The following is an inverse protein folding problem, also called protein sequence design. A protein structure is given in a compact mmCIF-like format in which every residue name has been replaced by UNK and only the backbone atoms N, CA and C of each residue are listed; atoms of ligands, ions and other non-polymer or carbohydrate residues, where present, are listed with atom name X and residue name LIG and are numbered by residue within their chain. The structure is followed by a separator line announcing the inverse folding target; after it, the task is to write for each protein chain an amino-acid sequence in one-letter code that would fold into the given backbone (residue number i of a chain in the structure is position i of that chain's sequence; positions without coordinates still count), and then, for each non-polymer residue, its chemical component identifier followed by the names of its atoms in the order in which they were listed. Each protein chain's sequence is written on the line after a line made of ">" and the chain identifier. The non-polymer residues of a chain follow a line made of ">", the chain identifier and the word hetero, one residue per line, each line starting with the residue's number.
data_IF_394986593254
#
_entry.id   IF_394986593254
#
_cell.length_a   1.000
_cell.length_b   1.000
_cell.length_c   1.000
_cell.angle_alpha   90.00
_cell.angle_beta   90.00
_cell.angle_gamma   90.00
#
_symmetry.space_group_name_H-M   'P 1'
#
loop_
_entity.id
_entity.type
_entity.pdbx_description
1 polymer ?
#
# COMPACT_ATOMS: atom_id res chain seq x y z
N UNK A 1 -11.25 18.60 -30.45
CA UNK A 1 -10.32 18.65 -29.86
C UNK A 1 -10.84 17.69 -28.39
N UNK A 2 -10.38 16.28 -28.28
CA UNK A 2 -10.76 15.14 -27.61
C UNK A 2 -11.00 16.30 -26.07
N UNK A 3 -11.83 15.99 -25.15
CA UNK A 3 -12.08 16.41 -23.71
C UNK A 3 -10.71 15.94 -22.88
N UNK A 4 -10.15 14.48 -22.93
CA UNK A 4 -9.11 14.08 -22.36
C UNK A 4 -8.02 14.03 -23.62
N UNK A 5 -6.25 13.47 -22.84
CA UNK A 5 -5.65 13.11 -23.54
C UNK A 5 -4.76 11.52 -22.56
N UNK A 6 -4.59 10.60 -23.22
CA UNK A 6 -3.17 9.75 -22.96
C UNK A 6 -2.62 9.61 -20.81
N UNK A 7 -2.50 10.84 -21.77
CA UNK A 7 -1.13 11.58 -20.59
C UNK A 7 -1.87 12.00 -19.20
N UNK A 8 -3.08 12.48 -19.19
CA UNK A 8 -3.98 13.26 -18.19
C UNK A 8 -4.01 11.86 -17.19
N UNK A 9 -3.91 11.02 -17.03
CA UNK A 9 -3.65 9.79 -15.99
C UNK A 9 -2.85 10.14 -15.09
N UNK A 10 -1.58 11.37 -15.83
CA UNK A 10 -0.24 11.80 -14.86
C UNK A 10 -0.86 12.85 -14.16
N UNK A 11 -1.78 13.62 -14.35
CA UNK A 11 -2.37 14.37 -13.87
C UNK A 11 -2.77 14.85 -12.76
N UNK A 12 -1.95 14.98 -11.74
CA UNK A 12 -2.62 15.32 -10.21
C UNK A 12 -3.78 16.06 -10.09
N UNK A 13 -4.22 17.09 -10.31
CA UNK A 13 -5.43 17.41 -9.99
C UNK A 13 -6.27 17.01 -11.13
N UNK A 14 -6.62 15.87 -12.27
CA UNK A 14 -7.68 15.14 -12.57
C UNK A 14 -8.00 14.19 -11.66
N UNK A 15 -6.56 13.08 -11.45
CA UNK A 15 -6.64 11.93 -10.67
C UNK A 15 -6.95 12.27 -8.88
N UNK A 16 -6.49 13.58 -8.31
CA UNK A 16 -7.20 14.07 -7.24
C UNK A 16 -8.29 14.51 -7.18
N UNK A 17 -9.33 14.92 -8.14
CA UNK A 17 -11.02 14.86 -8.36
C UNK A 17 -11.81 13.88 -8.80
N UNK A 18 -12.24 13.43 -7.91
CA UNK A 18 -13.16 12.22 -8.21
C UNK A 18 -13.85 11.92 -9.24
N UNK A 19 -14.67 13.34 -9.77
CA UNK A 19 -15.40 13.45 -11.07
C UNK A 19 -14.75 13.87 -11.97
N UNK A 20 -13.48 14.45 -12.19
CA UNK A 20 -12.61 14.52 -13.31
C UNK A 20 -12.20 13.07 -13.52
N UNK A 21 -11.31 12.39 -12.19
CA UNK A 21 -11.17 11.09 -12.61
C UNK A 21 -11.63 9.87 -13.54
N UNK A 22 -13.20 9.81 -12.72
CA UNK A 22 -13.81 9.16 -13.45
C UNK A 22 -14.19 9.46 -14.72
N UNK A 23 -14.54 10.80 -15.21
CA UNK A 23 -14.97 11.46 -16.39
C UNK A 23 -13.61 10.91 -17.51
N UNK A 24 -12.39 10.85 -16.78
CA UNK A 24 -11.24 10.65 -17.68
C UNK A 24 -11.21 8.69 -18.02
N UNK A 25 -11.50 8.38 -16.94
CA UNK A 25 -11.31 6.72 -17.20
C UNK A 25 -12.80 6.06 -18.67
N UNK A 26 -13.97 6.90 -17.83
CA UNK A 26 -15.07 6.63 -18.92
C UNK A 26 -14.68 7.13 -20.66
N UNK A 27 -13.95 8.19 -20.83
CA UNK A 27 -13.54 8.57 -21.94
C UNK A 27 -12.51 7.39 -22.16
N UNK A 28 -11.86 7.23 -21.64
CA UNK A 28 -10.60 5.92 -22.60
C UNK A 28 -11.06 5.02 -22.40
N UNK A 29 -11.84 4.21 -21.51
CA UNK A 29 -12.90 2.86 -21.65
C UNK A 29 -13.14 3.13 -23.52
N UNK A 30 -14.33 4.33 -23.43
CA UNK A 30 -15.13 4.05 -24.26
C UNK A 30 -13.92 4.61 -25.88
N UNK A 31 -13.03 4.97 -25.93
CA UNK A 31 -12.37 5.66 -27.12
C UNK A 31 -11.17 5.18 -27.08
N UNK A 32 -10.41 5.05 -26.17
CA UNK A 32 -9.03 4.40 -26.12
C UNK A 32 -8.40 3.68 -25.11
N UNK A 33 -9.32 2.40 -24.67
CA UNK A 33 -8.75 1.64 -23.90
C UNK A 33 -7.76 1.17 -23.26
N UNK A 34 -6.60 1.44 -24.10
CA UNK A 34 -5.23 0.59 -24.77
C UNK A 34 -4.65 1.36 -25.06
N UNK A 35 -4.21 2.74 -24.17
CA UNK A 35 -4.16 4.20 -24.88
C UNK A 35 -2.59 4.52 -24.41
N UNK A 36 -1.72 4.74 -25.69
CA UNK A 36 -0.08 4.81 -25.33
C UNK A 36 0.18 6.33 -24.40
N UNK A 37 0.49 6.11 -23.13
CA UNK A 37 1.14 6.85 -22.54
C UNK A 37 2.35 8.05 -22.80
N UNK A 38 2.67 9.33 -23.49
CA UNK A 38 4.01 9.20 -22.95
C UNK A 38 4.28 10.55 -22.36
N UNK A 39 4.94 10.91 -21.75
CA UNK A 39 5.46 12.73 -20.58
C UNK A 39 6.65 12.29 -21.19
N UNK A 40 7.18 13.55 -21.11
CA UNK A 40 8.86 13.98 -20.68
C UNK A 40 9.40 13.38 -19.66
N UNK A 41 8.65 13.15 -18.41
CA UNK A 41 8.98 13.01 -17.09
C UNK A 41 9.06 11.60 -16.81
N UNK A 42 8.40 10.80 -17.44
CA UNK A 42 7.91 8.71 -17.41
C UNK A 42 8.61 8.51 -18.86
N UNK A 43 8.79 7.21 -18.48
CA UNK A 43 8.73 6.28 -19.67
C UNK A 43 7.71 6.23 -20.56
N UNK A 44 7.58 6.14 -21.67
CA UNK A 44 6.43 5.58 -22.70
C UNK A 44 5.80 4.36 -21.93
N UNK A 45 4.23 4.28 -21.61
CA UNK A 45 4.06 2.85 -21.42
C UNK A 45 2.25 3.03 -21.75
N UNK A 46 1.70 1.89 -21.84
CA UNK A 46 0.48 1.49 -22.14
C UNK A 46 -0.84 1.57 -21.45
N UNK A 47 -1.30 2.58 -20.90
CA UNK A 47 -2.30 2.49 -19.52
C UNK A 47 -3.51 1.48 -20.06
N UNK A 48 -3.95 0.89 -19.61
CA UNK A 48 -5.20 0.06 -19.48
C UNK A 48 -6.25 0.67 -19.09
N UNK A 49 -8.19 0.76 -19.39
CA UNK A 49 -9.20 1.20 -18.58
C UNK A 49 -9.66 0.06 -18.58
N UNK A 50 -9.86 -1.23 -19.11
CA UNK A 50 -11.11 -1.94 -19.52
C UNK A 50 -10.58 -3.14 -18.05
N UNK A 51 -11.70 -3.50 -17.25
CA UNK A 51 -11.50 -4.45 -16.40
C UNK A 51 -10.61 -5.84 -17.10
N UNK A 52 -11.82 -6.31 -18.14
CA UNK A 52 -10.79 -7.31 -18.80
C UNK A 52 -9.52 -7.64 -19.59
N UNK A 53 -9.16 -6.10 -19.63
CA UNK A 53 -7.55 -6.12 -20.13
C UNK A 53 -6.78 -5.99 -19.03
N UNK A 54 -7.18 -5.44 -17.97
CA UNK A 54 -6.69 -5.44 -16.81
C UNK A 54 -6.19 -6.68 -15.99
N UNK A 55 -7.98 -7.50 -16.15
CA UNK A 55 -7.86 -8.64 -15.14
C UNK A 55 -6.53 -10.01 -15.91
N UNK A 56 -7.15 -10.30 -17.71
CA UNK A 56 -6.27 -10.55 -18.36
C UNK A 56 -4.50 -10.78 -17.80
N UNK A 57 -4.03 -9.07 -18.33
CA UNK A 57 -2.90 -9.05 -17.93
C UNK A 57 -2.38 -9.09 -16.20
N UNK A 58 -3.00 -9.17 -15.53
CA UNK A 58 -2.82 -9.00 -14.07
C UNK A 58 -2.86 -10.64 -13.69
N UNK A 59 -3.15 -11.78 -15.12
CA UNK A 59 -3.03 -12.94 -14.27
C UNK A 59 -2.02 -13.89 -15.14
N UNK A 60 -1.83 -13.51 -16.68
CA UNK A 60 -0.70 -13.65 -16.91
C UNK A 60 0.66 -13.46 -16.73
N UNK A 61 1.23 -14.24 -15.46
CA UNK A 61 2.32 -13.73 -15.30
C UNK A 61 3.80 -14.13 -15.93
N UNK A 62 3.67 -14.96 -16.60
CA UNK A 62 4.89 -15.40 -17.58
C UNK A 62 5.00 -14.23 -19.00
N UNK A 63 4.30 -13.38 -18.66
CA UNK A 63 4.16 -12.82 -19.95
C UNK A 63 4.15 -11.29 -19.83
N UNK A 64 3.66 -11.16 -18.35
CA UNK A 64 3.74 -9.95 -17.72
C UNK A 64 3.84 -9.70 -16.24
N UNK A 65 5.39 -9.40 -16.55
CA UNK A 65 6.19 -9.39 -15.46
C UNK A 65 6.08 -8.24 -13.64
N UNK A 66 5.47 -8.31 -13.01
CA UNK A 66 5.79 -7.46 -11.85
C UNK A 66 7.32 -6.83 -11.90
N UNK A 67 8.35 -7.47 -12.15
CA UNK A 67 9.57 -6.58 -12.25
C UNK A 67 9.77 -6.14 -13.63
N UNK A 68 10.59 -5.41 -13.63
CA UNK A 68 11.48 -4.53 -12.74
C UNK A 68 10.46 -3.24 -11.96
N UNK A 69 9.46 -2.93 -12.59
CA UNK A 69 8.12 -2.29 -12.53
C UNK A 69 7.12 -2.23 -11.76
N UNK A 70 6.56 -1.97 -10.66
CA UNK A 70 5.63 -2.07 -10.53
C UNK A 70 4.39 -0.84 -10.16
N UNK A 71 5.05 0.58 -9.81
CA UNK A 71 4.21 1.32 -9.49
C UNK A 71 4.95 2.55 -10.87
N UNK A 72 4.69 3.69 -11.06
CA UNK A 72 4.58 4.35 -11.73
C UNK A 72 5.56 5.68 -10.63
N UNK A 73 7.23 5.29 -11.47
CA UNK A 73 8.21 6.65 -10.92
C UNK A 73 8.20 7.29 -12.06
N UNK A 74 8.97 8.86 -12.02
CA UNK A 74 9.80 9.97 -12.48
C UNK A 74 11.07 8.92 -13.24
N UNK A 75 11.09 9.16 -13.98
CA UNK A 75 12.30 8.42 -15.15
C UNK A 75 13.59 8.76 -14.30
N UNK A 76 13.74 10.24 -13.55
CA UNK A 76 14.98 10.97 -13.19
C UNK A 76 15.15 10.23 -11.47
N UNK A 77 13.82 10.32 -11.04
CA UNK A 77 14.39 9.60 -9.54
C UNK A 77 14.30 7.54 -9.65
N UNK A 78 13.83 6.99 -10.70
CA UNK A 78 14.58 5.85 -11.34
C UNK A 78 15.70 5.31 -11.39
N UNK A 79 16.13 6.26 -11.52
CA UNK A 79 17.81 6.69 -12.24
C UNK A 79 18.94 6.72 -10.78
N UNK A 80 18.10 7.55 -10.19
CA UNK A 80 18.37 7.79 -8.34
C UNK A 80 18.41 6.54 -7.96
N UNK A 81 17.65 6.19 -8.00
CA UNK A 81 17.25 4.73 -6.97
C UNK A 81 18.32 3.64 -7.12
N UNK A 82 18.08 3.53 -8.63
CA UNK A 82 19.18 2.67 -9.13
C UNK A 82 20.89 2.70 -8.60
N UNK A 83 21.37 3.94 -9.17
CA UNK A 83 22.20 4.77 -8.56
C UNK A 83 23.04 4.05 -7.15
N UNK A 84 22.06 4.71 -6.01
CA UNK A 84 21.45 4.54 -4.91
C UNK A 84 21.88 3.62 -4.36
N UNK A 85 20.87 2.30 -4.52
CA UNK A 85 20.40 1.30 -4.05
C UNK A 85 20.77 -0.15 -4.79
N UNK A 86 20.78 -0.03 -6.12
CA UNK A 86 21.02 -0.96 -7.47
C UNK A 86 19.79 -1.49 -7.43
N UNK A 87 18.70 -0.74 -7.46
CA UNK A 87 17.05 -1.46 -7.92
C UNK A 87 16.68 -0.37 -8.72
N UNK A 88 15.21 -0.33 -8.82
CA UNK A 88 14.46 0.80 -10.04
C UNK A 88 14.10 1.06 -8.80
N UNK A 89 13.53 0.81 -7.59
CA UNK A 89 12.08 0.95 -6.89
C UNK A 89 12.99 1.03 -5.60
N UNK A 90 14.73 1.21 -5.59
CA UNK A 90 15.00 1.33 -4.15
C UNK A 90 14.61 0.64 -2.82
N UNK A 91 14.15 -0.48 -3.08
CA UNK A 91 13.34 -1.87 -2.51
C UNK A 91 13.37 -2.75 -2.88
N UNK A 92 13.49 -4.12 -2.69
CA UNK A 92 13.26 -5.36 -3.25
C UNK A 92 12.09 -5.85 -2.69
N UNK A 93 10.42 -5.81 -2.70
CA UNK A 93 9.45 -5.69 -1.42
C UNK A 93 9.05 -7.17 -3.18
N UNK A 94 8.09 -7.73 -2.02
CA UNK A 94 7.37 -9.25 -2.57
C UNK A 94 6.70 -8.80 -4.01
N UNK A 95 5.58 -7.61 -4.00
CA UNK A 95 4.96 -6.77 -5.23
C UNK A 95 6.34 -6.28 -6.66
N UNK A 96 7.53 -6.52 -6.51
CA UNK A 96 8.83 -6.20 -7.21
C UNK A 96 8.97 -7.60 -7.56
N UNK A 97 8.68 -8.48 -7.34
CA UNK A 97 9.71 -9.69 -7.38
C UNK A 97 8.39 -10.68 -8.50
N UNK A 98 9.40 -11.76 -8.99
CA UNK A 98 8.46 -12.89 -9.70
C UNK A 98 9.10 -14.44 -9.85
N UNK A 99 8.36 -15.08 -10.13
CA UNK A 99 8.90 -16.27 -9.64
C UNK A 99 10.73 -16.67 -10.22
N UNK A 100 11.37 -17.21 -9.42
CA UNK A 100 11.17 -17.77 -7.95
C UNK A 100 11.34 -17.49 -7.26
N UNK A 101 11.95 -16.08 -6.88
CA UNK A 101 12.34 -15.09 -6.07
C UNK A 101 11.20 -15.27 -5.45
N UNK A 102 10.10 -14.54 -5.96
CA UNK A 102 9.00 -14.25 -4.83
C UNK A 102 8.10 -15.48 -4.40
N UNK A 103 8.63 -16.81 -4.22
CA UNK A 103 7.66 -18.00 -4.21
C UNK A 103 8.94 -18.20 -2.54
N UNK A 104 10.02 -18.10 -2.88
CA UNK A 104 10.64 -18.32 -2.20
C UNK A 104 10.92 -17.44 -0.91
N UNK A 105 10.87 -16.04 -0.97
CA UNK A 105 10.41 -14.99 0.14
C UNK A 105 9.04 -15.14 1.08
N UNK A 106 8.34 -15.07 -0.29
CA UNK A 106 7.01 -15.06 0.68
C UNK A 106 6.47 -16.56 1.06
N UNK A 107 7.53 -17.63 1.30
CA UNK A 107 7.32 -18.69 2.18
C UNK A 107 7.89 -18.71 3.38
N UNK A 108 8.60 -17.70 3.46
CA UNK A 108 9.26 -16.96 4.98
C UNK A 108 8.19 -16.73 6.05
N UNK A 109 7.06 -16.33 5.81
CA UNK A 109 6.17 -15.13 6.51
C UNK A 109 4.65 -16.20 6.42
N UNK A 110 4.94 -17.32 5.71
CA UNK A 110 3.33 -17.91 5.40
C UNK A 110 2.75 -18.14 6.11
N UNK A 111 3.40 -18.64 7.63
CA UNK A 111 2.46 -19.05 8.45
C UNK A 111 1.94 -18.41 9.47
N UNK A 112 2.55 -16.78 9.35
CA UNK A 112 2.10 -15.84 9.66
C UNK A 112 0.39 -15.10 8.99
N UNK A 113 -0.24 -15.87 7.76
CA UNK A 113 -0.80 -15.37 6.98
C UNK A 113 -1.77 -16.27 6.71
N UNK A 114 -1.81 -17.52 7.07
CA UNK A 114 -2.90 -18.45 7.21
C UNK A 114 -3.74 -18.15 7.95
N UNK A 115 -5.01 -18.44 7.75
CA UNK A 115 -6.29 -17.84 8.42
C UNK A 115 -6.28 -18.44 9.70
N UNK A 116 -6.02 -19.58 10.58
CA UNK A 116 -5.83 -19.96 11.95
C UNK A 116 -5.13 -18.36 12.49
N UNK A 117 -3.76 -18.04 12.09
CA UNK A 117 -2.99 -17.25 12.67
C UNK A 117 -3.41 -15.44 12.06
N UNK A 118 -4.42 -15.88 11.55
CA UNK A 118 -5.16 -14.37 11.06
C UNK A 118 -6.33 -14.29 12.13
N UNK A 119 -6.67 -15.45 12.92
CA UNK A 119 -8.19 -16.28 13.58
C UNK A 119 -7.93 -15.44 14.88
N UNK A 120 -6.46 -15.66 15.22
CA UNK A 120 -5.59 -15.43 16.33
C UNK A 120 -5.79 -13.75 17.08
N UNK A 121 -5.63 -13.26 15.97
CA UNK A 121 -5.15 -11.74 15.97
C UNK A 121 -7.35 -11.27 16.14
N UNK A 122 -8.45 -11.99 15.72
CA UNK A 122 -9.50 -11.49 15.43
C UNK A 122 -9.54 -10.33 17.38
N UNK A 123 -9.23 -10.85 18.24
CA UNK A 123 -9.83 -10.60 19.85
C UNK A 123 -8.78 -9.36 19.58
N UNK A 124 -7.75 -8.95 19.35
CA UNK A 124 -6.88 -7.92 19.22
C UNK A 124 -7.69 -7.13 18.75
N UNK A 125 -7.91 -7.10 17.12
CA UNK A 125 -8.64 -6.29 16.50
C UNK A 125 -9.91 -5.55 17.25
N UNK A 126 -10.58 -6.55 17.68
CA UNK A 126 -11.68 -6.32 18.16
C UNK A 126 -11.64 -5.55 19.46
N UNK A 127 -10.54 -5.72 20.19
CA UNK A 127 -10.39 -4.75 21.26
C UNK A 127 -10.45 -3.50 21.07
N UNK A 128 -9.22 -3.39 19.86
CA UNK A 128 -8.77 -2.09 19.38
C UNK A 128 -9.67 -1.25 18.85
N UNK A 129 -10.97 -1.97 18.21
CA UNK A 129 -12.12 -1.52 17.65
C UNK A 129 -13.03 -0.89 18.81
N UNK A 130 -12.90 -1.27 19.23
CA UNK A 130 -13.27 -1.16 20.84
C UNK A 130 -12.94 0.25 21.06
N UNK A 131 -11.66 0.42 21.38
CA UNK A 131 -10.84 1.17 21.96
C UNK A 131 -10.97 3.00 20.93
N UNK A 132 -10.89 2.36 20.02
CA UNK A 132 -11.02 3.72 18.88
C UNK A 132 -12.50 4.26 18.84
N UNK A 133 -13.88 3.18 19.27
CA UNK A 133 -15.26 3.79 19.29
C UNK A 133 -15.10 4.59 20.56
N UNK A 134 -14.60 3.92 21.23
CA UNK A 134 -14.44 4.55 23.02
C UNK A 134 -13.90 6.19 22.99
N UNK A 135 -12.85 6.21 22.25
CA UNK A 135 -12.26 7.46 22.10
C UNK A 135 -12.59 8.15 21.16
N UNK A 136 -13.65 7.87 19.50
CA UNK A 136 -14.37 8.85 19.43
C UNK A 136 -15.56 9.57 20.34
N UNK A 137 -16.22 8.31 21.27
CA UNK A 137 -17.00 9.11 21.93
C UNK A 137 -16.51 10.18 23.12
N UNK A 138 -15.34 10.35 23.51
CA UNK A 138 -14.69 11.01 24.40
C UNK A 138 -14.39 12.35 23.86
N UNK A 139 -14.11 12.49 22.00
CA UNK A 139 -14.05 13.56 21.29
C UNK A 139 -15.58 14.44 21.86
N UNK A 140 -16.18 13.73 21.88
CA UNK A 140 -17.78 14.50 22.04
C UNK A 140 -18.16 14.30 20.01
N UNK A 141 -18.94 15.65 19.81
CA UNK A 141 -19.85 15.67 18.61
C UNK A 141 -18.83 15.63 17.43
N UNK A 142 -17.66 16.07 17.30
CA UNK A 142 -16.95 16.31 16.29
C UNK A 142 -15.74 15.28 16.14
N UNK A 143 -15.39 14.88 14.91
CA UNK A 143 -13.79 14.23 15.09
C UNK A 143 -12.87 14.49 13.66
N UNK A 144 -11.99 14.51 13.68
CA UNK A 144 -11.65 14.22 12.15
C UNK A 144 -11.38 12.40 11.74
N UNK A 145 -12.14 12.24 11.52
CA UNK A 145 -12.25 10.21 11.46
C UNK A 145 -11.17 9.87 10.31
N UNK A 146 -10.54 10.47 9.85
CA UNK A 146 -9.48 9.95 8.88
C UNK A 146 -8.07 10.38 9.85
N UNK A 147 -7.99 11.39 10.71
CA UNK A 147 -6.96 11.68 11.22
C UNK A 147 -6.74 11.31 12.44
N UNK A 148 -8.01 10.81 13.42
CA UNK A 148 -7.77 10.02 14.25
C UNK A 148 -8.41 9.38 14.67
N UNK A 149 -8.99 8.31 13.83
CA UNK A 149 -9.29 7.07 13.38
C UNK A 149 -8.50 6.05 12.46
N UNK A 150 -8.79 6.67 11.12
CA UNK A 150 -8.52 5.97 10.45
C UNK A 150 -7.46 5.59 9.92
N UNK A 151 -6.03 6.08 10.11
CA UNK A 151 -4.83 6.50 10.01
C UNK A 151 -3.98 5.34 11.18
N UNK A 152 -4.43 5.61 12.31
CA UNK A 152 -4.11 4.99 13.73
C UNK A 152 -4.12 3.51 13.50
N UNK A 153 -6.00 3.11 13.27
CA UNK A 153 -6.33 1.70 13.88
C UNK A 153 -5.42 0.36 13.08
N UNK A 154 -5.34 1.18 11.76
CA UNK A 154 -4.97 -0.41 11.31
C UNK A 154 -2.95 -0.54 11.17
N UNK A 155 -2.33 1.12 11.57
CA UNK A 155 -1.40 1.22 12.08
C UNK A 155 -1.10 0.53 13.22
N UNK A 156 -1.55 0.87 13.90
CA UNK A 156 -1.51 -0.33 15.61
C UNK A 156 -1.73 -1.61 15.32
N UNK A 157 -2.61 -2.20 14.55
CA UNK A 157 -2.80 -3.36 14.13
C UNK A 157 -1.03 -3.66 13.07
N UNK A 158 -0.81 -3.44 12.58
CA UNK A 158 0.70 -3.66 12.03
C UNK A 158 1.96 -3.55 12.97
N UNK A 159 1.64 -2.75 13.89
CA UNK A 159 2.73 -2.47 14.96
C UNK A 159 2.81 -4.12 15.98
N UNK A 160 1.58 -4.35 15.84
CA UNK A 160 1.97 -5.44 17.24
C UNK A 160 1.89 -6.82 16.10
N UNK A 161 1.37 -7.00 14.99
CA UNK A 161 2.11 -8.54 14.00
C UNK A 161 3.73 -7.79 14.14
N UNK A 162 4.18 -6.49 13.89
CA UNK A 162 5.43 -6.95 13.75
C UNK A 162 6.19 -7.05 15.45
N UNK A 163 5.29 -6.56 16.37
CA UNK A 163 5.84 -7.11 17.90
C UNK A 163 6.74 -5.38 17.92
N UNK A 164 6.08 -4.37 17.50
CA UNK A 164 7.01 -3.31 17.69
C UNK A 164 5.93 -2.41 18.93
N UNK A 165 6.87 -1.69 19.63
CA UNK A 165 6.02 -0.92 20.82
C UNK A 165 4.76 0.04 20.21
N UNK A 166 3.96 0.74 20.79
CA UNK A 166 3.18 1.81 20.66
C UNK A 166 3.68 3.15 20.33
N UNK A 167 4.76 3.60 20.91
CA UNK A 167 6.04 4.91 20.48
C UNK A 167 6.65 4.72 19.51
N UNK A 168 6.58 3.19 18.69
CA UNK A 168 6.85 3.53 17.28
C UNK A 168 5.48 4.30 16.48
N UNK A 169 4.32 4.17 16.68
CA UNK A 169 3.25 4.51 16.10
C UNK A 169 3.29 5.92 15.51
N UNK A 170 4.52 6.84 16.53
CA UNK A 170 4.41 8.71 15.39
C UNK A 170 5.43 8.40 14.33
N UNK A 171 6.39 7.50 14.59
CA UNK A 171 7.73 7.78 13.41
C UNK A 171 7.24 6.23 12.29
N UNK A 172 6.58 5.81 12.67
CA UNK A 172 5.87 4.73 11.46
C UNK A 172 4.76 5.54 10.59
N UNK A 173 4.04 5.86 11.52
CA UNK A 173 2.98 7.03 10.68
C UNK A 173 3.54 8.18 9.88
N UNK A 174 4.39 8.50 10.47
CA UNK A 174 5.35 10.09 9.50
C UNK A 174 5.86 9.27 8.45
N UNK A 175 7.02 8.16 8.40
CA UNK A 175 7.86 7.43 7.67
C UNK A 175 6.54 6.54 6.26
N UNK A 176 5.66 6.15 6.67
CA UNK A 176 4.43 5.62 5.57
C UNK A 176 3.82 6.62 4.99
N UNK A 177 3.15 8.24 5.87
CA UNK A 177 2.73 9.14 5.05
C UNK A 177 4.06 9.52 4.09
N UNK A 178 5.20 10.21 4.23
CA UNK A 178 5.71 10.62 3.67
C UNK A 178 6.59 9.70 2.62
N UNK A 179 6.42 8.32 2.43
CA UNK A 179 6.34 7.58 1.33
C UNK A 179 5.90 7.34 0.23
N UNK A 180 4.21 7.60 0.51
CA UNK A 180 2.87 7.21 -0.41
C UNK A 180 2.47 8.33 -0.23
N UNK A 181 2.60 10.00 0.14
CA UNK A 181 2.26 11.19 0.32
C UNK A 181 3.31 11.77 -0.69
N UNK A 182 4.12 11.61 -1.00
CA UNK A 182 5.55 12.55 -1.97
C UNK A 182 4.77 13.03 -3.09
N UNK A 183 3.70 13.09 -3.60
CA UNK A 183 2.92 14.40 -4.33
C UNK A 183 2.06 14.96 -3.66
N UNK A 184 1.34 15.03 -2.74
CA UNK A 184 1.06 15.81 -1.64
C UNK A 184 1.64 16.89 -0.74
N UNK A 185 1.34 17.58 -0.74
CA UNK A 185 1.97 19.17 0.26
C UNK A 185 2.41 18.85 1.31
N UNK A 186 1.07 18.62 1.67
CA UNK A 186 0.81 18.03 3.24
C UNK A 186 1.92 16.80 3.87
N UNK A 187 1.99 16.15 2.92
CA UNK A 187 2.56 14.80 3.38
C UNK A 187 4.28 14.45 2.84
N UNK A 188 4.47 15.24 1.49
CA UNK A 188 5.99 15.24 1.50
C UNK A 188 6.60 15.88 2.65
N UNK A 189 7.94 15.08 2.61
CA UNK A 189 8.91 15.52 3.53
C UNK A 189 9.19 17.19 3.18
N UNK A 190 9.56 17.08 1.80
CA UNK A 190 10.20 18.38 0.76
C UNK A 190 9.90 18.01 -0.71
N UNK A 191 10.05 19.13 -1.03
CA UNK A 191 9.91 19.31 -2.37
C UNK A 191 11.69 19.11 -3.28
N UNK A 192 11.87 17.88 -3.39
CA UNK A 192 13.12 17.64 -3.68
C UNK A 192 13.39 16.21 -3.73
N UNK A 193 14.09 15.62 -5.06
CA UNK A 193 14.19 14.68 -5.66
C UNK A 193 15.08 13.77 -4.35
N UNK A 194 15.94 14.39 -3.52
CA UNK A 194 16.52 13.56 -2.70
C UNK A 194 15.61 13.24 -1.56
N UNK A 195 14.13 13.87 -1.50
CA UNK A 195 13.40 13.38 -0.28
C UNK A 195 12.82 11.64 -0.06
N UNK A 196 12.38 11.07 -1.06
CA UNK A 196 12.37 10.08 -0.93
C UNK A 196 13.01 9.32 -0.80
N UNK A 197 14.86 9.29 -1.30
CA UNK A 197 16.10 8.35 -0.82
C UNK A 197 15.89 8.94 0.76
N UNK A 198 15.62 9.90 0.97
CA UNK A 198 16.01 9.94 3.11
C UNK A 198 15.05 9.17 3.38
N UNK A 199 13.60 9.35 2.84
CA UNK A 199 12.47 8.38 3.54
C UNK A 199 13.15 6.92 3.61
N UNK A 200 13.78 6.23 2.69
CA UNK A 200 13.92 5.09 2.63
C UNK A 200 15.06 4.69 3.50
N UNK A 201 16.19 5.45 3.23
CA UNK A 201 16.79 5.55 4.39
C UNK A 201 16.83 5.60 5.76
N UNK A 202 15.94 6.29 5.96
CA UNK A 202 14.73 6.19 7.69
C UNK A 202 14.33 5.40 7.73
N UNK A 203 13.96 4.37 7.24
CA UNK A 203 13.20 2.72 7.07
C UNK A 203 14.03 1.97 7.16
N UNK A 204 15.07 1.94 6.21
CA UNK A 204 16.07 1.30 6.48
C UNK A 204 16.62 1.25 7.83
N UNK A 205 17.02 2.59 8.28
CA UNK A 205 18.05 2.82 9.77
C UNK A 205 16.76 2.46 10.78
N UNK A 206 15.56 2.33 10.87
CA UNK A 206 14.86 1.95 12.14
C UNK A 206 14.79 0.58 11.88
N UNK A 207 14.71 -0.57 10.68
CA UNK A 207 14.45 -1.16 10.83
C UNK A 207 15.75 -2.68 11.19
N UNK A 208 16.63 -1.85 11.03
CA UNK A 208 17.89 -2.60 11.02
C UNK A 208 18.69 -2.09 12.42
N UNK A 209 17.82 -1.48 13.38
CA UNK A 209 17.79 -1.74 14.30
C UNK A 209 16.88 -2.67 15.11
N UNK A 210 15.47 -2.74 14.72
CA UNK A 210 15.03 -4.10 15.26
C UNK A 210 15.03 -5.04 14.96
N UNK A 211 15.72 -5.45 13.10
CA UNK A 211 16.59 -6.54 12.86
C UNK A 211 17.63 -7.04 14.00
N UNK A 212 18.81 -6.15 14.61
CA UNK A 212 19.50 -6.38 15.58
C UNK A 212 19.35 -6.40 16.96
N UNK A 213 17.73 -6.19 17.18
CA UNK A 213 17.38 -6.84 18.50
C UNK A 213 16.89 -8.10 18.42
N UNK A 214 16.22 -8.09 17.30
CA UNK A 214 15.74 -9.36 17.45
C UNK A 214 16.03 -10.76 17.30
N UNK A 215 17.25 -10.31 16.40
CA UNK A 215 18.53 -11.47 16.10
C UNK A 215 19.48 -11.55 17.67
N UNK A 216 19.34 -10.57 19.09
CA UNK A 216 20.01 -10.74 20.05
C UNK A 216 18.36 -11.37 21.09
N UNK A 217 17.66 -10.58 20.77
CA UNK A 217 16.21 -10.94 21.98
C UNK A 217 15.07 -11.11 21.21
N UNK A 218 15.25 -12.28 20.61
CA UNK A 218 14.04 -13.06 19.69
C UNK A 218 12.59 -12.44 20.70
N UNK A 219 11.62 -12.88 20.01
CA UNK A 219 10.30 -12.69 20.24
C UNK A 219 9.15 -13.32 19.74
N UNK A 220 8.10 -13.77 20.20
CA UNK A 220 6.96 -14.55 19.43
C UNK A 220 6.32 -13.15 18.52
N UNK A 221 6.71 -12.85 16.79
CA UNK A 221 6.48 -11.90 16.24
C UNK A 221 7.27 -12.07 15.12
N UNK A 222 6.45 -11.55 14.40
CA UNK A 222 7.24 -11.45 12.92
C UNK A 222 8.22 -10.74 12.94
N UNK A 223 8.75 -9.92 12.91
CA UNK A 223 10.30 -8.84 13.34
C UNK A 223 11.21 -10.44 13.51
N UNK A 224 10.97 -10.99 14.53
CA UNK A 224 12.00 -12.14 14.79
C UNK A 224 12.11 -13.20 13.86
N UNK A 225 10.63 -13.72 13.22
CA UNK A 225 10.64 -14.34 12.15
C UNK A 225 11.29 -13.44 10.43
N UNK A 226 11.37 -12.22 10.51
CA UNK A 226 12.00 -11.74 9.37
C UNK A 226 13.87 -11.78 9.90
N UNK A 227 14.04 -11.18 10.86
CA UNK A 227 15.20 -10.63 11.48
C UNK A 227 16.35 -12.36 11.26
N UNK A 228 15.63 -13.29 11.72
CA UNK A 228 16.03 -14.89 11.59
C UNK A 228 15.98 -15.41 10.06
N UNK A 229 15.64 -15.04 9.58
CA UNK A 229 14.85 -15.37 7.82
C UNK A 229 15.73 -16.11 7.39
N UNK A 230 15.93 -17.40 6.78
CA UNK A 230 17.07 -18.13 5.75
C UNK A 230 16.04 -18.13 4.09
N UNK A 231 17.07 -18.06 3.70
CA UNK A 231 16.17 -18.76 2.12
C UNK A 231 17.39 -19.32 1.11
N UNK A 232 16.96 -20.75 0.91
CA UNK A 232 17.49 -21.34 0.36
C UNK A 232 18.61 -22.13 1.32
N UNK A 233 18.23 -22.17 2.49
CA UNK A 233 19.89 -22.60 3.46
C UNK A 233 20.91 -21.22 3.89
N UNK A 234 20.55 -20.27 3.57
CA UNK A 234 21.48 -19.16 3.63
C UNK A 234 20.54 -17.77 4.65
N UNK A 235 21.00 -16.93 5.23
CA UNK A 235 20.36 -15.68 5.79
C UNK A 235 20.10 -14.56 4.57
N UNK A 236 18.82 -14.70 5.19
CA UNK A 236 18.43 -13.84 4.00
C UNK A 236 18.83 -12.09 3.83
N UNK A 237 19.40 -12.05 2.82
CA UNK A 237 19.91 -11.30 2.38
C UNK A 237 19.16 -9.72 3.12
N UNK A 238 20.15 -8.54 3.25
CA UNK A 238 20.36 -7.06 4.07
C UNK A 238 18.77 -6.81 3.25
N UNK A 239 18.68 -6.81 2.34
CA UNK A 239 18.41 -5.61 1.02
C UNK A 239 17.14 -6.08 1.30
N UNK A 240 16.58 -7.79 1.09
CA UNK A 240 15.41 -8.13 0.97
C UNK A 240 14.53 -8.20 2.28
N UNK A 241 15.56 -8.48 3.62
CA UNK A 241 14.98 -8.57 4.84
C UNK A 241 14.56 -6.77 5.12
N UNK A 242 14.98 -5.62 4.49
CA UNK A 242 14.49 -4.50 5.54
C UNK A 242 13.49 -4.13 4.49
N UNK A 243 13.75 -4.67 3.08
CA UNK A 243 12.36 -4.87 2.11
C UNK A 243 10.95 -5.17 2.54
N UNK A 244 11.05 -6.72 3.02
CA UNK A 244 10.13 -7.04 3.62
C UNK A 244 9.46 -6.22 5.53
N UNK A 245 10.61 -6.00 5.78
CA UNK A 245 9.82 -5.11 7.00
C UNK A 245 9.37 -3.74 6.04
N UNK A 246 9.71 -3.29 5.08
CA UNK A 246 8.69 -1.64 4.90
C UNK A 246 7.82 -2.28 4.10
N UNK A 247 7.35 -3.36 3.38
CA UNK A 247 6.24 -3.74 2.57
C UNK A 247 5.44 -4.30 3.78
N UNK A 248 5.74 -4.91 4.49
CA UNK A 248 4.94 -5.27 5.70
C UNK A 248 3.98 -3.60 6.50
N UNK A 249 5.24 -2.95 6.61
CA UNK A 249 4.84 -1.73 7.83
C UNK A 249 3.67 -0.87 6.78
N UNK A 250 3.89 -0.60 5.57
CA UNK A 250 3.22 0.40 5.00
C UNK A 250 2.20 -0.33 4.27
N UNK A 251 2.00 -1.12 3.41
CA UNK A 251 1.05 -2.21 2.48
C UNK A 251 -0.10 -2.36 3.64
N UNK A 252 -0.01 -2.79 4.81
CA UNK A 252 -1.01 -3.09 5.40
C UNK A 252 -1.63 -1.63 6.51
N UNK A 253 -1.12 -0.58 5.94
CA UNK A 253 -1.38 0.56 6.74
C UNK A 253 -2.66 1.45 5.75
N UNK A 254 -1.40 2.16 4.52
CA UNK A 254 -2.22 3.13 3.83
C UNK A 254 -3.17 2.46 3.12
N UNK A 255 -3.50 1.44 2.71
CA UNK A 255 -4.18 0.82 2.06
C UNK A 255 -5.82 0.36 2.72
N UNK A 256 -5.49 0.01 3.77
CA UNK A 256 -6.54 -0.17 4.92
C UNK A 256 -6.95 1.14 5.18
N UNK A 257 -6.40 2.00 5.63
CA UNK A 257 -6.51 3.50 5.91
C UNK A 257 -7.93 3.99 5.17
N UNK A 258 -7.48 4.13 4.23
CA UNK A 258 -7.90 4.72 2.94
C UNK A 258 -8.96 3.78 2.26
N UNK A 259 -9.35 2.43 2.71
CA UNK A 259 -10.52 1.69 2.69
C UNK A 259 -11.69 2.10 3.63
N UNK A 260 -10.76 2.90 5.15
CA UNK A 260 -11.84 2.50 6.35
C UNK A 260 -12.24 4.50 5.93
N UNK A 261 -11.26 5.46 5.75
CA UNK A 261 -12.22 6.90 5.69
C UNK A 261 -12.84 7.02 4.16
N UNK A 262 -12.48 6.48 3.19
CA UNK A 262 -13.28 6.53 2.14
C UNK A 262 -14.58 5.45 2.34
N UNK A 263 -14.48 4.62 2.82
CA UNK A 263 -15.78 3.79 3.02
C UNK A 263 -16.83 4.21 4.50
N UNK A 264 -16.32 5.29 5.01
CA UNK A 264 -17.00 6.10 6.39
C UNK A 264 -17.22 7.31 5.01
N UNK A 265 -16.86 7.88 4.15
CA UNK A 265 -17.49 8.67 3.39
C UNK A 265 -18.58 8.45 2.64
N UNK A 266 -18.62 7.29 1.60
CA UNK A 266 -19.39 6.45 1.07
C UNK A 266 -20.86 6.50 2.16
N UNK A 267 -20.62 5.94 2.87
CA UNK A 267 -21.72 5.64 3.85
C UNK A 267 -22.47 6.71 4.24
N UNK A 268 -21.76 7.83 4.65
CA UNK A 268 -22.50 9.18 5.28
C UNK A 268 -23.13 9.70 3.94
N UNK A 269 -22.38 9.39 2.58
CA UNK A 269 -22.83 10.06 1.49
C UNK A 269 -24.24 8.99 0.82
N UNK A 270 -24.18 7.64 1.58
CA UNK A 270 -25.37 6.94 0.91
C UNK A 270 -26.17 6.16 2.41
N UNK A 271 -26.95 7.34 2.90
CA UNK A 271 -27.28 6.67 4.63
C UNK A 271 -27.87 5.85 4.92
N UNK A 272 -28.98 5.41 3.28
CA UNK A 272 -29.95 4.33 3.09
C UNK A 272 -28.89 2.49 3.40
N UNK A 273 -27.59 2.89 2.55
CA UNK A 273 -27.12 1.40 2.44
C UNK A 273 -26.52 1.23 4.32
N UNK A 274 -25.95 2.58 4.59
CA UNK A 274 -25.72 2.84 6.45
C UNK A 274 -26.93 2.27 7.12
N UNK A 275 -28.05 2.31 6.91
CA UNK A 275 -29.24 1.68 7.69
C UNK A 275 -28.99 0.04 7.03
N UNK A 276 -28.88 -0.38 6.11
CA UNK A 276 -29.35 -1.43 5.67
C UNK A 276 -27.98 -2.47 6.36
N UNK A 277 -26.96 -1.93 6.59
CA UNK A 277 -26.08 -2.81 6.82
C UNK A 277 -26.17 -2.81 8.50
N UNK A 278 -26.38 -1.45 9.12
CA UNK A 278 -26.79 -2.00 10.63
C UNK A 278 -27.72 -2.52 11.02
N UNK A 279 -28.88 -3.47 10.22
CA UNK A 279 -29.79 -3.91 10.05
C UNK A 279 -29.44 -5.26 9.73
N UNK A 280 -28.51 -5.38 9.33
CA UNK A 280 -28.15 -6.69 8.57
C UNK A 280 -27.07 -6.98 9.10
N UNK A 281 -26.23 -7.53 9.99
CA UNK A 281 -25.07 -7.70 10.32
C UNK A 281 -24.46 -9.11 9.23
N UNK A 282 -25.04 -9.92 8.84
CA UNK A 282 -24.62 -11.20 8.01
C UNK A 282 -24.09 -10.93 6.58
N UNK A 283 -24.31 -8.68 6.33
CA UNK A 283 -23.53 -8.62 5.36
C UNK A 283 -22.23 -7.93 5.59
N UNK A 284 -21.82 -7.95 6.89
CA UNK A 284 -20.51 -7.71 7.11
C UNK A 284 -19.38 -7.76 6.43
N UNK A 285 -19.05 -9.04 5.93
CA UNK A 285 -18.05 -9.58 4.85
C UNK A 285 -18.61 -9.35 3.42
N UNK A 286 -19.97 -8.98 2.85
CA UNK A 286 -20.17 -8.13 1.57
C UNK A 286 -19.74 -6.89 1.52
N UNK A 287 -20.09 -6.33 2.70
CA UNK A 287 -20.19 -4.70 2.78
C UNK A 287 -18.41 -4.52 2.66
N UNK A 288 -17.64 -5.23 3.62
CA UNK A 288 -15.99 -4.77 3.58
C UNK A 288 -15.63 -4.90 2.21
N UNK A 289 -15.93 -5.71 1.57
CA UNK A 289 -15.45 -6.26 -0.11
C UNK A 289 -15.62 -5.34 -1.13
N UNK A 290 -17.24 -4.78 -0.63
CA UNK A 290 -17.80 -3.27 -1.18
C UNK A 290 -17.16 -2.61 -1.18
N UNK A 291 -16.53 -2.33 -0.46
CA UNK A 291 -16.06 -0.83 0.57
C UNK A 291 -14.58 -0.80 -0.22
N UNK A 292 -13.84 -1.89 -0.13
CA UNK A 292 -12.85 -1.81 -0.74
C UNK A 292 -12.69 -1.84 -2.35
N UNK A 293 -13.39 -2.16 -2.79
CA UNK A 293 -13.90 -2.50 -4.19
C UNK A 293 -14.16 -0.94 -4.99
N UNK A 294 -15.37 -0.23 -3.43
CA UNK A 294 -16.01 1.17 -3.97
C UNK A 294 -14.77 2.22 -3.74
N UNK A 295 -13.79 2.29 -2.86
CA UNK A 295 -12.45 3.28 -2.78
C UNK A 295 -11.66 2.63 -3.49
N UNK A 296 -11.16 1.56 -3.74
CA UNK A 296 -10.13 1.03 -4.89
C UNK A 296 -8.91 2.68 -3.85
N UNK A 297 -8.41 1.54 -2.94
CA UNK A 297 -7.03 2.25 -2.32
C UNK A 297 -5.86 2.47 -3.62
N UNK A 298 -5.66 1.42 -4.26
CA UNK A 298 -4.04 0.86 -5.40
C UNK A 298 -5.12 1.50 -6.30
N UNK A 299 -4.89 2.45 -7.03
CA UNK A 299 -5.62 2.89 -8.53
C UNK A 299 -5.01 2.47 -9.68
N UNK A 300 -3.61 2.20 -9.27
CA UNK A 300 -2.88 1.62 -10.60
C UNK A 300 -1.66 0.59 -10.31
N UNK A 301 -1.17 -0.07 -10.93
CA UNK A 301 -0.18 -0.98 -10.55
C UNK A 301 0.54 -1.48 -12.51
N UNK A 302 1.73 -1.62 -12.18
CA UNK A 302 2.63 -1.88 -13.92
C UNK A 302 2.96 -3.11 -13.87
N UNK A 303 2.80 -3.81 -15.15
CA UNK A 303 3.76 -5.16 -15.59
C UNK A 303 4.53 -4.46 -16.78
N UNK A 304 5.87 -5.15 -16.53
CA UNK A 304 6.36 -5.53 -17.48
C UNK A 304 6.21 -6.80 -18.82
N UNK A 305 6.00 -6.39 -20.23
CA UNK A 305 5.64 -7.54 -21.33
C UNK A 305 6.90 -7.76 -21.40
N UNK A 306 6.86 -9.15 -21.50
CA UNK A 306 8.33 -9.92 -21.67
C UNK A 306 8.82 -9.84 -23.13
N UNK A 307 7.11 -9.85 -24.48
CA UNK A 307 7.70 -9.85 -25.84
C UNK A 307 7.19 -8.40 -26.72
#
# INVERSE_FOLDING_TARGET
>A
TPPFKPADVLNAHIMGDERSMYALFDYLRANDPVALVEHPEYRPFWSLSRYDDIKRIGSENDRFLSAPRTVLIPTAFEEALLERFGTRNGLETLIHMDRPKHLKLRKVTREWFLPRSIESLRAEVEALSKEFVDKMQEMGSECDFVRDIALLFPLRIILSILGLPREAEGTMLKLTQEMFGSQDPALQRADSQTAGLEVLNDFGAYFSEVIEDRKKNPQDDLATVLANAEVDGEPMNVLDQASYFIITASAGHDTTSAAIGGGMKALLEHPDQLALWRERPDLDVGAAKEVIRWVSPVRHMVRTATE
#
